data_IF_156637792570
#
_entry.id   IF_156637792570
#
_cell.length_a   1.000
_cell.length_b   1.000
_cell.length_c   1.000
_cell.angle_alpha   90.00
_cell.angle_beta   90.00
_cell.angle_gamma   90.00
#
_symmetry.space_group_name_H-M   'P 1'
#
loop_
_entity.id
_entity.type
_entity.pdbx_description
1 polymer ?
#
# COMPACT_ATOMS: atom_id res chain seq x y z
N UNK A 1 2.65 -32.71 -0.93
CA UNK A 1 1.75 -31.97 -0.23
C UNK A 1 1.91 -30.35 -0.69
N UNK A 2 0.55 -29.76 -0.69
CA UNK A 2 0.55 -28.35 -1.12
C UNK A 2 0.79 -27.30 0.08
N UNK A 3 1.72 -26.35 0.23
CA UNK A 3 2.38 -26.03 1.26
C UNK A 3 0.97 -24.46 1.04
N UNK A 4 -0.31 -24.64 2.48
CA UNK A 4 -0.79 -24.08 2.71
C UNK A 4 -0.29 -22.48 3.26
N UNK A 5 -0.06 -21.93 3.11
CA UNK A 5 0.18 -20.32 3.99
C UNK A 5 -0.83 -19.45 4.14
N UNK A 6 -1.21 -19.08 5.12
CA UNK A 6 -1.91 -18.11 5.52
C UNK A 6 -1.59 -16.53 4.86
N UNK A 7 -2.22 -16.01 4.53
CA UNK A 7 -2.04 -15.09 3.95
C UNK A 7 -2.94 -13.80 4.90
N UNK A 8 -2.22 -12.24 5.30
CA UNK A 8 -2.70 -11.88 6.25
C UNK A 8 -2.40 -10.18 5.38
N UNK A 9 -3.42 -9.47 5.32
CA UNK A 9 -3.19 -8.12 4.98
C UNK A 9 -3.57 -6.71 5.52
N UNK A 10 -2.80 -6.36 6.17
CA UNK A 10 -2.87 -5.27 6.77
C UNK A 10 -1.97 -4.16 6.31
N UNK A 11 -2.61 -3.08 5.37
CA UNK A 11 -1.72 -2.35 4.94
C UNK A 11 -1.48 -1.04 5.68
N UNK A 12 -0.38 -0.28 5.33
CA UNK A 12 0.38 0.76 6.28
C UNK A 12 0.46 1.52 5.08
N UNK A 13 1.13 3.40 5.56
CA UNK A 13 1.18 3.97 4.64
C UNK A 13 2.90 4.44 4.74
N UNK A 14 3.54 5.40 3.71
CA UNK A 14 4.47 5.25 4.27
C UNK A 14 4.93 6.78 5.24
N UNK A 15 3.52 7.27 5.29
CA UNK A 15 4.35 8.68 6.64
C UNK A 15 3.83 8.09 7.63
N UNK A 16 3.61 6.10 8.15
CA UNK A 16 3.79 5.76 9.26
C UNK A 16 2.97 4.51 9.55
N UNK A 17 3.05 4.12 10.97
CA UNK A 17 2.16 3.49 11.44
C UNK A 17 1.45 3.50 12.59
N UNK A 18 -0.31 4.03 12.46
CA UNK A 18 -0.63 3.94 13.23
C UNK A 18 -1.13 2.96 14.44
N UNK A 19 -0.84 3.72 16.02
CA UNK A 19 -0.81 2.85 16.97
C UNK A 19 -1.92 1.41 17.02
N UNK A 20 -3.22 1.65 16.73
CA UNK A 20 -4.01 0.34 16.45
C UNK A 20 -3.65 -0.47 15.37
N UNK A 21 -3.23 -0.22 14.36
CA UNK A 21 -2.40 -0.76 13.29
C UNK A 21 -0.91 -1.52 13.91
N UNK A 22 -0.03 -0.73 14.52
CA UNK A 22 0.82 -1.34 15.07
C UNK A 22 0.72 -2.63 16.09
N UNK A 23 -0.79 -2.54 16.72
CA UNK A 23 -1.43 -3.69 17.88
C UNK A 23 -1.81 -4.82 16.61
N UNK A 24 -2.51 -4.88 15.92
CA UNK A 24 -2.75 -5.94 14.91
C UNK A 24 -1.52 -6.44 14.03
N UNK A 25 -1.13 -5.46 13.65
CA UNK A 25 0.32 -6.35 13.28
C UNK A 25 1.28 -7.20 14.36
N UNK A 26 1.58 -6.54 15.36
CA UNK A 26 2.01 -7.60 16.40
C UNK A 26 1.08 -8.61 17.11
N UNK A 27 -0.09 -8.31 17.20
CA UNK A 27 -1.05 -9.73 17.34
C UNK A 27 -0.84 -10.87 16.00
N UNK A 28 -1.45 -10.30 15.04
CA UNK A 28 -1.44 -11.14 13.85
C UNK A 28 0.44 -11.99 13.43
N UNK A 29 1.46 -11.18 14.01
CA UNK A 29 2.69 -11.91 13.95
C UNK A 29 3.01 -13.02 15.06
N UNK A 30 2.63 -12.77 16.24
CA UNK A 30 2.61 -13.25 17.27
C UNK A 30 1.46 -14.87 17.17
N UNK A 31 0.51 -14.46 16.91
CA UNK A 31 -0.03 -15.33 16.62
C UNK A 31 0.81 -16.58 15.34
N UNK A 32 0.46 -15.70 14.68
CA UNK A 32 0.86 -16.61 13.40
C UNK A 32 2.33 -17.48 13.25
N UNK A 33 3.57 -16.59 14.21
CA UNK A 33 4.72 -17.29 14.40
C UNK A 33 4.58 -18.82 15.83
N UNK A 34 3.16 -18.46 16.40
CA UNK A 34 2.96 -19.63 16.74
C UNK A 34 3.09 -21.17 16.41
N UNK A 35 2.71 -20.91 15.29
CA UNK A 35 2.25 -22.21 13.98
C UNK A 35 3.61 -22.07 13.19
N UNK A 36 4.60 -21.37 13.12
CA UNK A 36 5.79 -21.15 12.33
C UNK A 36 6.46 -20.08 12.14
N UNK A 37 7.27 -19.97 11.05
CA UNK A 37 8.01 -18.83 10.65
C UNK A 37 6.99 -17.42 10.22
N UNK A 38 6.89 -16.11 10.07
CA UNK A 38 5.95 -15.20 9.21
C UNK A 38 7.03 -14.36 8.44
N UNK A 39 6.31 -14.46 7.09
CA UNK A 39 7.49 -13.19 6.28
C UNK A 39 6.26 -11.96 6.09
N UNK A 40 7.38 -11.18 6.12
CA UNK A 40 6.74 -10.00 6.56
C UNK A 40 6.90 -8.97 5.22
N UNK A 41 6.17 -8.72 4.30
CA UNK A 41 6.32 -8.10 3.16
C UNK A 41 4.94 -7.30 2.60
N UNK A 42 6.34 -6.28 2.10
CA UNK A 42 5.41 -4.91 1.38
C UNK A 42 5.48 -4.91 0.03
N UNK A 43 5.41 -4.20 -1.56
CA UNK A 43 5.39 -3.72 -2.57
C UNK A 43 6.50 -4.10 -2.78
N UNK A 44 7.90 -3.32 -2.01
CA UNK A 44 9.29 -3.12 -2.64
C UNK A 44 10.01 -4.12 -1.75
N UNK A 45 9.66 -4.43 -0.65
CA UNK A 45 10.35 -5.12 0.35
C UNK A 45 11.30 -4.08 1.17
N UNK A 46 11.45 -2.92 1.18
CA UNK A 46 12.82 -2.40 1.83
C UNK A 46 12.09 -1.45 2.56
N UNK A 47 11.05 -0.85 2.65
CA UNK A 47 10.47 0.10 3.81
C UNK A 47 9.54 -0.07 4.43
N UNK A 48 8.08 -0.32 4.09
CA UNK A 48 6.63 -0.35 4.97
C UNK A 48 7.07 -1.95 5.21
N UNK A 49 7.31 -2.86 5.22
CA UNK A 49 7.45 -3.57 5.81
C UNK A 49 9.16 -4.04 6.96
N UNK A 50 9.87 -3.48 5.86
CA UNK A 50 11.09 -2.81 7.40
C UNK A 50 10.82 -2.58 8.45
N UNK A 51 9.58 -1.27 8.67
CA UNK A 51 9.70 -0.36 9.37
C UNK A 51 8.03 -1.20 10.25
N UNK A 52 7.34 -1.54 9.62
CA UNK A 52 6.80 -2.73 10.21
C UNK A 52 7.23 -4.55 11.09
N UNK A 53 8.11 -4.74 10.48
CA UNK A 53 9.16 -5.82 11.34
C UNK A 53 9.61 -4.87 12.47
N UNK A 54 10.15 -4.05 12.53
CA UNK A 54 10.73 -3.14 13.66
C UNK A 54 10.18 -3.01 14.79
N UNK A 55 9.00 -2.57 14.42
CA UNK A 55 7.94 -1.74 15.36
C UNK A 55 7.76 -3.26 16.39
N UNK A 56 7.02 -4.22 15.24
CA UNK A 56 6.53 -5.66 15.86
C UNK A 56 7.64 -5.98 16.15
N UNK A 57 8.11 -6.25 16.29
CA UNK A 57 9.51 -7.21 17.32
C UNK A 57 9.92 -6.46 18.39
N UNK A 58 10.00 -4.79 18.62
CA UNK A 58 10.09 -4.26 19.76
C UNK A 58 8.63 -4.30 20.69
N UNK A 59 7.26 -4.22 19.79
CA UNK A 59 6.15 -4.59 20.88
C UNK A 59 6.28 -6.22 21.45
N UNK A 60 6.61 -7.04 20.71
CA UNK A 60 6.90 -8.23 21.39
C UNK A 60 7.69 -8.78 22.30
N UNK A 61 8.59 -7.55 22.42
CA UNK A 61 10.17 -7.83 23.53
C UNK A 61 10.83 -8.33 22.39
N UNK A 62 11.02 -9.02 21.70
CA UNK A 62 12.27 -9.86 20.65
C UNK A 62 13.21 -8.89 20.37
N UNK A 63 12.76 -7.95 20.23
CA UNK A 63 14.54 -6.79 20.05
C UNK A 63 14.33 -5.23 20.48
N UNK A 64 14.74 -4.84 20.91
CA UNK A 64 14.97 -3.46 21.74
C UNK A 64 14.97 -2.40 19.66
N UNK A 65 14.00 -1.39 19.98
CA UNK A 65 13.98 -0.31 18.76
C UNK A 65 14.89 -0.04 18.01
N UNK A 66 16.50 -0.17 18.75
CA UNK A 66 17.43 0.78 17.83
C UNK A 66 17.58 -0.85 16.92
N UNK A 67 17.54 -1.87 17.61
CA UNK A 67 18.10 -3.04 16.30
C UNK A 67 17.41 -2.84 15.49
N UNK A 68 16.04 -3.06 15.59
CA UNK A 68 14.61 -2.85 14.49
C UNK A 68 15.38 -1.49 13.60
N UNK A 69 15.31 -0.39 14.11
CA UNK A 69 15.88 1.23 13.31
C UNK A 69 17.15 0.88 12.51
N UNK A 70 18.34 -0.24 13.08
CA UNK A 70 19.42 -0.65 12.50
C UNK A 70 18.96 -1.44 11.56
N UNK A 71 18.38 -2.43 11.32
CA UNK A 71 17.71 -3.13 10.35
C UNK A 71 16.47 -2.84 9.54
N UNK A 72 16.45 -1.83 9.69
CA UNK A 72 15.48 -0.39 8.67
C UNK A 72 16.57 0.10 7.55
N UNK A 73 17.89 0.46 8.36
CA UNK A 73 18.96 0.81 7.41
C UNK A 73 19.20 -0.26 6.23
N UNK A 74 19.62 -1.75 7.42
CA UNK A 74 20.52 -2.28 6.05
C UNK A 74 19.66 -2.75 5.47
N UNK A 75 18.71 -2.94 5.51
CA UNK A 75 17.43 -3.30 4.54
C UNK A 75 16.90 -2.21 3.37
N UNK A 76 17.81 -0.77 3.39
CA UNK A 76 18.09 0.26 2.19
C UNK A 76 16.45 0.62 2.41
N UNK A 77 15.69 1.36 3.55
CA UNK A 77 14.82 1.72 4.41
C UNK A 77 15.37 3.66 3.94
N UNK A 78 14.30 4.27 2.88
CA UNK A 78 14.78 5.54 2.59
C UNK A 78 14.68 6.47 3.76
N UNK A 79 15.66 7.31 4.35
CA UNK A 79 15.36 7.97 5.46
C UNK A 79 14.43 9.70 5.04
N UNK A 80 13.50 9.55 4.04
CA UNK A 80 12.79 10.23 4.08
C UNK A 80 11.34 9.96 4.53
N UNK A 81 11.10 8.51 4.67
CA UNK A 81 9.94 8.01 5.38
C UNK A 81 10.29 8.06 6.85
N UNK A 82 10.04 9.42 7.42
CA UNK A 82 10.35 9.43 8.92
C UNK A 82 9.21 9.18 9.62
N UNK A 83 8.21 8.88 8.94
CA UNK A 83 7.04 8.05 10.37
C UNK A 83 6.94 6.72 10.26
N UNK A 84 7.57 6.06 9.68
CA UNK A 84 8.34 4.53 9.38
C UNK A 84 9.25 4.36 10.50
N UNK A 85 10.27 5.59 10.77
CA UNK A 85 11.32 5.02 11.29
C UNK A 85 10.73 5.93 12.86
N UNK A 86 9.49 6.89 13.22
CA UNK A 86 9.36 7.34 14.60
C UNK A 86 8.51 5.93 14.90
N UNK A 87 7.41 4.89 13.96
CA UNK A 87 6.95 4.11 14.55
C UNK A 87 7.66 2.95 15.07
N UNK A 88 9.01 2.85 14.62
CA UNK A 88 10.30 1.66 15.11
C UNK A 88 10.61 2.50 16.56
N UNK A 89 10.64 3.56 16.23
CA UNK A 89 11.71 4.38 17.40
C UNK A 89 11.27 4.70 18.68
N UNK A 90 9.82 4.61 18.31
CA UNK A 90 8.27 5.08 19.32
C UNK A 90 8.11 3.83 20.13
N UNK A 91 8.22 2.55 18.97
CA UNK A 91 7.83 1.16 19.61
C UNK A 91 8.37 0.64 21.51
N UNK A 92 7.57 0.01 22.07
CA UNK A 92 7.95 -0.14 23.02
C UNK A 92 7.55 -1.85 23.75
N UNK A 93 7.60 -2.49 24.48
CA UNK A 93 7.38 -3.89 24.77
C UNK A 93 5.98 -3.84 25.05
N UNK A 94 4.76 -4.48 24.90
CA UNK A 94 3.43 -4.53 25.48
C UNK A 94 3.18 -5.66 26.22
N UNK A 95 2.48 -5.32 27.22
CA UNK A 95 1.85 -6.95 27.70
C UNK A 95 1.09 -7.43 26.96
N UNK A 96 0.98 -9.41 27.27
CA UNK A 96 0.45 -9.91 26.29
C UNK A 96 -1.06 -9.57 26.35
N UNK A 97 -1.83 -8.77 27.75
CA UNK A 97 -3.31 -8.73 27.62
C UNK A 97 -3.35 -7.29 26.83
N UNK A 98 -2.85 -6.42 26.47
CA UNK A 98 -2.84 -5.51 25.48
C UNK A 98 -3.24 -6.17 24.25
N UNK A 99 -1.77 -7.29 23.69
CA UNK A 99 -2.16 -7.63 22.70
C UNK A 99 -3.51 -8.20 22.41
N UNK A 100 -3.76 -9.07 23.32
CA UNK A 100 -4.72 -9.96 23.43
C UNK A 100 -6.39 -9.38 23.37
N UNK A 101 -5.99 -7.78 23.15
CA UNK A 101 -7.53 -7.59 23.46
C UNK A 101 -7.83 -7.07 21.72
N UNK A 102 -6.81 -6.82 21.18
CA UNK A 102 -6.88 -6.72 19.55
C UNK A 102 -7.69 -8.13 19.14
N UNK A 103 -8.83 -7.77 18.49
CA UNK A 103 -9.30 -9.09 17.49
C UNK A 103 -8.61 -9.67 16.46
N UNK A 104 -8.11 -11.23 16.69
CA UNK A 104 -7.71 -12.01 15.80
C UNK A 104 -7.97 -12.11 14.27
N UNK A 105 -9.39 -11.36 13.62
CA UNK A 105 -9.97 -11.49 12.68
C UNK A 105 -9.29 -11.07 11.67
N UNK A 106 -8.15 -11.15 10.65
CA UNK A 106 -7.19 -10.36 9.87
C UNK A 106 -8.02 -11.07 8.70
N UNK A 107 -8.04 -9.76 7.72
CA UNK A 107 -8.75 -10.22 6.44
C UNK A 107 -7.59 -10.79 5.22
N UNK A 108 -7.57 -12.09 4.76
CA UNK A 108 -6.96 -11.89 3.74
C UNK A 108 -6.24 -10.45 2.45
N UNK A 109 -7.51 -9.78 2.33
CA UNK A 109 -7.73 -9.01 1.39
C UNK A 109 -8.19 -8.07 2.78
N UNK A 110 -7.37 -6.61 2.74
CA UNK A 110 -8.09 -5.31 3.11
C UNK A 110 -8.46 -4.55 2.24
N UNK A 111 -10.22 -4.06 2.21
CA UNK A 111 -10.50 -3.30 1.39
C UNK A 111 -10.54 -2.13 1.99
N UNK A 112 -10.48 -1.04 1.35
CA UNK A 112 -11.14 0.42 1.69
C UNK A 112 -12.06 0.40 2.56
N UNK A 113 -12.15 1.48 3.76
CA UNK A 113 -13.26 1.49 4.47
C UNK A 113 -14.81 2.02 3.82
N UNK A 114 -14.32 2.67 2.65
CA UNK A 114 -15.57 3.43 2.28
C UNK A 114 -15.03 4.02 0.91
N UNK A 115 -15.73 4.18 -0.15
CA UNK A 115 -15.54 4.71 -1.68
C UNK A 115 -14.76 5.92 -1.23
N UNK A 116 -15.06 6.34 -0.45
CA UNK A 116 -14.19 8.41 0.20
C UNK A 116 -12.95 8.29 0.12
N UNK A 117 -12.90 7.02 0.99
CA UNK A 117 -11.00 6.67 1.60
C UNK A 117 -10.71 5.73 0.22
N UNK A 118 -11.12 4.75 -0.40
CA UNK A 118 -10.57 4.66 -1.81
C UNK A 118 -10.33 5.92 -3.00
N UNK A 119 -11.48 6.75 -3.38
CA UNK A 119 -10.73 7.99 -3.82
C UNK A 119 -9.40 8.79 -2.96
N UNK A 120 -9.18 8.79 -2.03
CA UNK A 120 -7.69 9.65 -1.37
C UNK A 120 -6.94 9.03 -1.92
N UNK A 121 -6.93 7.09 -1.40
CA UNK A 121 -5.99 6.42 -1.84
C UNK A 121 -5.42 6.57 -3.58
N UNK A 122 -6.77 6.49 -4.33
CA UNK A 122 -6.37 6.79 -5.74
C UNK A 122 -5.63 8.08 -5.94
N UNK A 123 -6.36 9.42 -5.49
CA UNK A 123 -5.40 10.58 -5.24
C UNK A 123 -4.21 10.27 -4.94
N UNK A 124 -3.54 10.10 -4.15
CA UNK A 124 -2.08 9.49 -3.59
C UNK A 124 -1.64 8.75 -4.72
N UNK A 125 -2.12 7.71 -4.87
CA UNK A 125 -1.14 7.13 -6.11
C UNK A 125 -1.33 8.01 -7.39
N UNK A 126 -1.93 8.69 -7.86
CA UNK A 126 -1.79 9.33 -9.20
C UNK A 126 -1.40 10.85 -8.60
N UNK A 127 -0.58 11.15 -7.76
CA UNK A 127 0.31 12.01 -7.50
C UNK A 127 1.54 11.37 -7.52
N UNK A 128 1.82 10.34 -6.82
CA UNK A 128 2.78 9.49 -7.29
C UNK A 128 3.30 9.40 -8.50
N UNK A 129 2.13 9.03 -9.46
CA UNK A 129 2.38 8.87 -10.91
C UNK A 129 3.16 10.26 -11.60
N UNK A 130 2.70 11.23 -11.08
CA UNK A 130 2.98 12.87 -11.86
C UNK A 130 4.06 13.17 -11.24
N UNK A 131 4.00 12.62 -10.19
CA UNK A 131 5.98 12.74 -9.63
C UNK A 131 6.74 11.98 -10.61
N UNK A 132 6.70 11.03 -11.00
CA UNK A 132 7.35 9.51 -11.49
C UNK A 132 6.98 10.48 -13.11
N UNK A 133 6.11 10.83 -13.53
CA UNK A 133 6.23 11.68 -15.09
C UNK A 133 7.17 12.82 -14.80
N UNK A 134 7.11 13.38 -14.16
CA UNK A 134 8.07 14.45 -14.19
C UNK A 134 9.54 14.24 -13.86
N UNK A 135 9.84 12.81 -13.12
CA UNK A 135 10.80 12.19 -13.27
C UNK A 135 11.30 11.59 -14.77
N UNK A 136 10.45 11.41 -15.85
CA UNK A 136 10.80 10.51 -16.65
C UNK A 136 10.45 9.16 -16.63
N UNK A 137 9.28 8.74 -15.59
CA UNK A 137 8.97 7.75 -15.82
C UNK A 137 10.13 6.78 -15.22
N UNK A 138 10.82 7.54 -14.85
CA UNK A 138 11.81 6.69 -13.72
C UNK A 138 11.58 7.27 -12.17
N UNK A 139 11.72 6.43 -10.99
CA UNK A 139 11.84 7.04 -9.40
C UNK A 139 12.42 8.11 -9.46
N UNK A 140 11.40 9.23 -8.74
CA UNK A 140 11.94 10.27 -8.42
C UNK A 140 12.72 10.52 -7.69
N UNK A 141 14.09 11.32 -7.69
CA UNK A 141 15.10 11.31 -6.99
C UNK A 141 14.76 11.57 -5.28
N UNK A 142 13.73 12.77 -4.94
CA UNK A 142 12.98 12.87 -3.89
C UNK A 142 12.33 11.69 -3.07
N UNK A 143 11.85 10.29 -3.54
CA UNK A 143 10.88 9.23 -3.58
C UNK A 143 11.66 7.92 -4.50
N UNK A 144 13.14 7.40 -3.89
CA UNK A 144 13.44 6.47 -5.25
C UNK A 144 13.11 5.16 -5.05
N UNK A 145 11.58 4.84 -3.97
CA UNK A 145 11.13 4.05 -3.25
C UNK A 145 9.88 3.64 -4.58
N UNK A 146 8.88 5.09 -5.35
CA UNK A 146 8.24 5.35 -6.00
C UNK A 146 8.56 4.11 -7.55
N UNK A 147 8.45 3.14 -7.04
CA UNK A 147 8.48 1.93 -8.60
C UNK A 147 7.41 2.52 -9.56
N UNK A 148 7.67 2.73 -10.74
CA UNK A 148 6.64 2.97 -12.14
C UNK A 148 5.16 2.34 -12.19
N UNK A 149 5.93 1.11 -12.31
CA UNK A 149 4.86 0.03 -13.02
C UNK A 149 4.66 -0.65 -11.38
N UNK A 150 4.76 -0.16 -10.11
CA UNK A 150 4.08 -0.81 -9.11
C UNK A 150 3.08 0.26 -8.71
N UNK A 151 3.67 1.70 -8.94
CA UNK A 151 2.66 2.68 -8.53
C UNK A 151 1.29 2.36 -9.74
N UNK A 152 1.69 2.13 -11.15
CA UNK A 152 0.52 2.54 -11.63
C UNK A 152 -0.18 1.07 -11.15
N UNK A 153 0.14 -0.40 -10.95
CA UNK A 153 -0.76 -1.35 -10.31
C UNK A 153 -1.59 -1.02 -9.33
N UNK A 154 -1.04 -0.33 -8.62
CA UNK A 154 -1.76 0.05 -7.02
C UNK A 154 -3.03 1.04 -7.48
N UNK A 155 -2.71 1.47 -8.58
CA UNK A 155 -3.81 2.76 -8.81
C UNK A 155 -4.98 1.61 -9.85
N UNK A 156 -4.71 0.63 -10.02
CA UNK A 156 -5.48 -0.46 -11.03
C UNK A 156 -5.94 -0.95 -9.63
N UNK A 157 -5.54 -1.38 -9.30
CA UNK A 157 -6.01 -2.44 -7.82
C UNK A 157 -7.04 -1.42 -7.09
N UNK A 158 -6.89 -0.14 -6.70
CA UNK A 158 -7.59 0.84 -6.05
C UNK A 158 -9.21 1.09 -7.08
N UNK A 159 -8.86 0.82 -8.12
CA UNK A 159 -10.22 1.16 -9.21
C UNK A 159 -10.78 -0.25 -9.12
N UNK A 160 -10.29 -1.59 -9.38
CA UNK A 160 -11.11 -2.80 -9.18
C UNK A 160 -11.46 -3.10 -7.69
N UNK A 161 -11.01 -2.62 -6.46
CA UNK A 161 -11.32 -2.50 -5.15
C UNK A 161 -12.43 -1.88 -4.95
N UNK A 162 -13.09 -0.67 -5.48
CA UNK A 162 -13.90 0.31 -5.95
C UNK A 162 -14.68 0.18 -6.45
N UNK A 163 -14.88 -0.54 -7.45
CA UNK A 163 -16.42 -1.62 -7.89
C UNK A 163 -17.07 -2.77 -7.20
N UNK A 164 -16.49 -3.15 -6.35
CA UNK A 164 -16.97 -3.72 -5.40
C UNK A 164 -17.44 -3.32 -4.30
N UNK A 165 -17.46 -1.71 -4.09
CA UNK A 165 -17.97 -1.51 -3.25
C UNK A 165 -19.71 -1.03 -2.62
N UNK A 166 -20.02 -0.88 -1.91
CA UNK A 166 -21.39 -1.22 -1.48
C UNK A 166 -21.88 0.46 -2.04
N UNK A 167 -20.88 1.27 -2.06
CA UNK A 167 -21.62 2.95 -3.14
C UNK A 167 -21.32 2.47 -4.79
N UNK A 168 -20.57 1.69 -5.05
CA UNK A 168 -20.63 1.97 -6.60
C UNK A 168 -22.21 0.40 -6.93
N UNK A 169 -22.21 -0.67 -6.11
CA UNK A 169 -23.34 -1.35 -6.30
C UNK A 169 -24.55 -0.49 -5.90
N UNK A 170 -24.57 0.83 -5.51
CA UNK A 170 -26.14 1.67 -5.42
C UNK A 170 -26.12 2.17 -5.92
N UNK A 171 -25.20 2.74 -7.06
CA UNK A 171 -24.82 3.45 -8.42
C UNK A 171 -25.54 2.70 -9.74
N UNK A 172 -25.88 3.37 -10.50
CA UNK A 172 -26.38 3.29 -12.26
C UNK A 172 -24.74 2.65 -12.62
N UNK A 173 -25.51 1.35 -13.21
CA UNK A 173 -24.22 0.68 -13.84
C UNK A 173 -23.05 1.18 -14.53
N UNK A 174 -23.33 2.63 -15.27
CA UNK A 174 -22.27 3.10 -15.54
C UNK A 174 -20.73 4.10 -14.81
N UNK A 175 -21.54 4.03 -13.40
CA UNK A 175 -20.07 4.22 -12.73
C UNK A 175 -19.30 2.95 -12.53
N UNK A 176 -19.77 1.83 -12.12
CA UNK A 176 -19.04 0.27 -12.56
C UNK A 176 -18.09 0.36 -13.65
N UNK A 177 -18.46 0.88 -15.06
CA UNK A 177 -17.97 0.74 -16.30
C UNK A 177 -17.13 1.87 -16.41
N UNK A 178 -17.53 3.21 -15.82
CA UNK A 178 -16.37 4.22 -15.51
C UNK A 178 -15.02 3.32 -14.82
N UNK A 179 -15.35 3.00 -13.78
CA UNK A 179 -14.71 2.16 -12.99
C UNK A 179 -14.01 1.51 -13.78
N UNK A 180 -14.01 0.25 -14.19
CA UNK A 180 -13.61 -0.52 -15.14
C UNK A 180 -12.48 -0.15 -16.08
N UNK A 181 -13.12 0.80 -16.98
CA UNK A 181 -12.32 1.72 -17.72
C UNK A 181 -10.84 2.24 -17.26
N UNK A 182 -11.47 3.12 -16.59
CA UNK A 182 -10.07 4.17 -15.49
C UNK A 182 -8.96 2.67 -14.80
N UNK A 183 -9.63 1.67 -14.40
CA UNK A 183 -8.56 0.16 -14.16
C UNK A 183 -7.87 0.21 -15.44
N UNK A 184 -8.77 -0.72 -16.31
CA UNK A 184 -8.12 -1.27 -17.78
C UNK A 184 -6.84 0.05 -18.13
N UNK A 185 -7.10 1.54 -18.31
CA UNK A 185 -5.74 2.06 -18.34
C UNK A 185 -4.85 2.11 -17.36
N UNK A 186 -5.22 2.22 -16.19
CA UNK A 186 -4.02 2.02 -15.41
C UNK A 186 -3.11 0.70 -15.30
N UNK A 187 -4.09 -0.63 -15.80
CA UNK A 187 -3.49 -1.80 -15.90
C UNK A 187 -2.56 -1.61 -17.44
N UNK A 188 -3.09 -0.92 -18.49
CA UNK A 188 -2.00 -0.93 -19.65
C UNK A 188 -0.92 -0.18 -19.25
N UNK A 189 -0.95 1.26 -18.50
CA UNK A 189 0.35 1.70 -18.18
C UNK A 189 1.06 0.77 -17.27
N UNK A 190 0.80 0.29 -15.88
CA UNK A 190 1.89 -0.74 -15.60
C UNK A 190 2.44 -1.45 -16.49
N UNK A 191 1.47 -1.82 -17.31
CA UNK A 191 2.05 -3.34 -18.52
C UNK A 191 3.43 -2.96 -19.48
N UNK A 192 3.36 -1.61 -19.66
CA UNK A 192 3.81 -0.60 -20.52
C UNK A 192 5.21 -0.61 -19.46
N UNK A 193 4.85 -0.46 -18.44
CA UNK A 193 6.70 0.26 -17.48
C UNK A 193 7.09 -0.64 -17.19
N UNK A 194 6.75 -1.85 -17.00
CA UNK A 194 6.61 -3.60 -16.42
C UNK A 194 7.69 -4.37 -17.64
N UNK A 195 7.11 -4.22 -19.15
CA UNK A 195 7.69 -4.33 -20.00
C UNK A 195 9.18 -3.65 -20.68
N UNK A 196 9.27 -2.74 -20.17
CA UNK A 196 10.36 -1.40 -20.15
C UNK A 196 10.20 -0.53 -20.87
N UNK A 197 9.11 -0.31 -21.22
CA UNK A 197 8.90 0.99 -22.25
C UNK A 197 9.34 2.52 -22.01
N UNK A 198 10.34 2.81 -22.34
CA UNK A 198 11.49 4.07 -22.57
C UNK A 198 10.93 5.41 -23.64
N UNK A 199 9.66 5.24 -24.02
CA UNK A 199 9.38 6.03 -25.15
C UNK A 199 8.31 7.43 -24.09
N UNK A 200 9.13 7.98 -22.99
CA UNK A 200 8.25 9.03 -21.92
C UNK A 200 6.94 9.74 -22.58
N UNK A 201 6.95 9.66 -24.38
CA UNK A 201 5.51 10.64 -24.99
C UNK A 201 4.64 9.27 -25.20
N UNK A 202 4.49 8.04 -25.09
CA UNK A 202 3.97 6.72 -24.73
C UNK A 202 3.35 6.91 -23.36
N UNK A 203 3.87 6.55 -22.70
CA UNK A 203 3.66 6.27 -21.28
C UNK A 203 3.12 7.68 -21.06
N UNK A 204 3.08 8.91 -21.49
CA UNK A 204 2.50 10.55 -20.93
C UNK A 204 1.18 10.22 -21.51
N UNK A 205 1.17 10.17 -23.43
CA UNK A 205 -0.05 9.86 -23.60
C UNK A 205 -1.24 8.82 -22.89
N UNK A 206 -0.41 7.63 -21.96
CA UNK A 206 -1.06 6.62 -21.56
C UNK A 206 -1.93 7.45 -19.80
N UNK A 207 -0.69 7.60 -19.64
CA UNK A 207 -1.39 8.11 -18.42
C UNK A 207 -2.31 9.57 -18.64
N UNK A 208 -2.50 10.42 -19.50
CA UNK A 208 -3.63 11.34 -19.65
C UNK A 208 -4.50 10.98 -19.80
N UNK A 209 -4.93 9.69 -20.69
CA UNK A 209 -5.91 8.97 -20.52
C UNK A 209 -6.65 8.38 -19.48
N UNK A 210 -5.90 8.19 -18.17
CA UNK A 210 -6.18 7.88 -17.00
C UNK A 210 -6.66 9.03 -16.17
N UNK A 211 -5.97 10.18 -16.09
CA UNK A 211 -5.98 11.29 -16.00
C UNK A 211 -8.02 12.15 -16.44
N UNK A 212 -8.07 11.72 -18.15
CA UNK A 212 -9.41 11.93 -18.28
C UNK A 212 -10.48 11.34 -18.36
N UNK A 213 -10.47 9.71 -17.86
CA UNK A 213 -11.33 9.15 -16.97
C UNK A 213 -11.29 9.74 -15.63
N UNK A 214 -10.71 9.93 -14.73
CA UNK A 214 -10.94 10.98 -13.47
C UNK A 214 -11.81 12.23 -13.82
N UNK A 215 -11.55 12.78 -15.07
CA UNK A 215 -12.34 14.02 -15.03
C UNK A 215 -14.26 13.45 -14.63
N UNK A 216 -13.98 12.97 -16.43
CA UNK A 216 -15.23 12.87 -16.72
C UNK A 216 -15.92 12.12 -15.74
N UNK A 217 -15.83 11.13 -15.05
CA UNK A 217 -16.46 10.33 -13.88
C UNK A 217 -16.38 11.55 -13.05
N UNK A 218 -15.48 12.26 -12.41
CA UNK A 218 -15.89 13.68 -11.79
C UNK A 218 -17.01 14.18 -12.27
N UNK A 219 -16.96 14.74 -13.58
CA UNK A 219 -18.17 15.53 -14.14
C UNK A 219 -19.50 15.00 -13.46
N UNK A 220 -20.14 13.97 -13.56
CA UNK A 220 -21.18 13.22 -13.26
C UNK A 220 -21.30 12.97 -12.05
N UNK A 221 -20.13 12.38 -10.99
CA UNK A 221 -20.28 11.50 -9.62
C UNK A 221 -19.79 12.59 -8.93
N UNK A 222 -19.34 13.48 -8.65
CA UNK A 222 -18.59 14.28 -8.20
C UNK A 222 -19.54 15.54 -7.49
N UNK A 223 -20.33 15.55 -5.99
CA UNK A 223 -21.13 16.65 -5.79
C UNK A 223 -20.19 17.90 -5.60
#
# INVERSE_FOLDING_TARGET
>A
AARCFRYIHLPITYSGIEPARQLELARAVRDAHASGPVYIHCHHGKHRSAGAAAAVTTILGWAPAEQGVARMHVSGTSPHYKGLFAAAQNASPLSPDIINAVPADFPSVSKPSSFVQAMVDVDLAFEHLKDIEKAGWTPPPSSPDLVPAAEAGRLADLYRDMQDTSYARRKPADLTAMLSDAQAQAQLLESLLAAGESDARKLSAQFKLIAASCKDCHAKYRD
#
